data_IF_289979917552
#
_entry.id   IF_289979917552
#
_cell.length_a   1.000
_cell.length_b   1.000
_cell.length_c   1.000
_cell.angle_alpha   90.00
_cell.angle_beta   90.00
_cell.angle_gamma   90.00
#
_symmetry.space_group_name_H-M   'P 1'
#
loop_
_entity.id
_entity.type
_entity.pdbx_description
1 polymer ?
#
# COMPACT_ATOMS: atom_id res chain seq x y z
N UNK A 1 -0.75 4.55 17.27
CA UNK A 1 -0.03 3.71 15.74
C UNK A 1 1.27 3.29 17.24
N UNK A 2 1.67 2.11 17.16
CA UNK A 2 2.83 1.67 17.51
C UNK A 2 3.79 1.92 16.63
N UNK A 3 5.20 2.15 16.55
CA UNK A 3 6.34 2.48 15.76
C UNK A 3 6.65 1.67 14.64
N UNK A 4 6.23 0.43 14.98
CA UNK A 4 6.58 -0.32 13.37
C UNK A 4 5.33 -0.26 12.51
N UNK A 5 4.33 0.15 12.93
CA UNK A 5 2.75 0.60 12.04
C UNK A 5 3.17 2.29 11.11
N UNK A 6 4.01 2.79 11.88
CA UNK A 6 4.32 3.87 11.23
C UNK A 6 5.63 3.59 10.25
N UNK A 7 6.87 3.06 10.67
CA UNK A 7 7.67 2.64 9.59
C UNK A 7 6.94 1.40 8.66
N UNK A 8 6.18 0.57 8.57
CA UNK A 8 5.41 0.12 7.29
C UNK A 8 3.99 1.10 6.78
N UNK A 9 3.84 1.97 7.23
CA UNK A 9 2.77 2.79 6.56
C UNK A 9 4.02 3.70 6.34
N UNK A 10 5.05 4.34 6.35
CA UNK A 10 5.82 4.80 5.33
C UNK A 10 6.64 4.01 3.88
N UNK A 11 6.86 2.83 4.57
CA UNK A 11 7.44 1.93 3.59
C UNK A 11 6.62 1.55 2.29
N UNK A 12 5.34 1.76 2.59
CA UNK A 12 4.25 1.30 1.65
C UNK A 12 4.13 2.51 1.00
N UNK A 13 3.81 3.29 1.39
CA UNK A 13 3.62 4.62 0.67
C UNK A 13 4.87 5.20 -0.12
N UNK A 14 5.54 4.82 0.52
CA UNK A 14 7.34 5.10 -0.82
C UNK A 14 7.01 4.18 -2.07
N UNK A 15 7.31 2.47 -1.30
CA UNK A 15 6.91 1.87 -2.38
C UNK A 15 5.85 2.09 -3.33
N UNK A 16 4.62 2.54 -2.93
CA UNK A 16 3.68 3.13 -3.74
C UNK A 16 4.18 4.25 -4.76
N UNK A 17 4.65 4.87 -4.07
CA UNK A 17 5.15 5.98 -4.98
C UNK A 17 6.19 5.61 -6.38
N UNK A 18 6.67 5.27 -6.27
CA UNK A 18 7.81 4.24 -7.16
C UNK A 18 7.09 3.15 -8.06
N UNK A 19 6.32 2.23 -7.22
CA UNK A 19 5.20 1.75 -8.62
C UNK A 19 4.33 2.37 -9.29
N UNK A 20 3.77 3.57 -9.06
CA UNK A 20 2.83 3.92 -10.01
C UNK A 20 3.50 4.78 -10.91
N UNK A 21 4.52 5.03 -10.60
CA UNK A 21 5.60 6.17 -11.79
C UNK A 21 5.71 5.31 -12.93
N UNK A 22 5.35 3.13 -13.01
CA UNK A 22 5.80 2.57 -13.69
C UNK A 22 4.13 1.95 -14.24
N UNK A 23 3.40 2.53 -14.01
CA UNK A 23 2.41 2.14 -14.23
C UNK A 23 1.65 3.15 -15.66
N UNK A 24 1.09 2.69 -16.40
CA UNK A 24 0.32 3.40 -17.80
C UNK A 24 -0.79 3.89 -16.82
N UNK A 25 -0.82 4.54 -16.20
CA UNK A 25 -2.07 5.31 -15.75
C UNK A 25 -2.31 6.61 -16.31
N UNK A 26 -3.71 6.60 -16.76
CA UNK A 26 -4.25 8.04 -17.44
C UNK A 26 -5.02 8.84 -16.07
N UNK A 27 -4.25 9.69 -15.52
CA UNK A 27 -4.85 10.19 -14.57
C UNK A 27 -4.68 9.73 -13.27
N UNK A 28 -5.76 10.14 -11.88
CA UNK A 28 -5.15 9.87 -10.35
C UNK A 28 -6.08 8.07 -10.07
N UNK A 29 -4.59 7.36 -9.50
CA UNK A 29 -5.11 6.09 -8.98
C UNK A 29 -5.99 6.17 -8.48
N UNK A 30 -6.96 4.93 -8.64
CA UNK A 30 -7.87 4.65 -7.86
C UNK A 30 -7.97 3.23 -6.94
N UNK A 31 -8.84 2.75 -6.47
CA UNK A 31 -8.80 1.61 -5.30
C UNK A 31 -8.17 -0.03 -6.29
N UNK A 32 -8.99 0.40 -7.86
CA UNK A 32 -8.53 -1.28 -8.51
C UNK A 32 -6.66 -1.51 -8.48
N UNK A 33 -6.19 0.41 -8.74
CA UNK A 33 -4.56 0.76 -8.60
C UNK A 33 -3.58 0.09 -7.07
N UNK A 34 -4.71 0.70 -6.27
CA UNK A 34 -3.99 -0.21 -4.89
C UNK A 34 -4.28 -1.44 -4.38
N UNK A 35 -5.19 -2.14 -5.31
CA UNK A 35 -5.08 -3.41 -5.38
C UNK A 35 -4.63 -4.11 -6.08
N UNK A 36 -4.05 -3.79 -7.29
CA UNK A 36 -2.88 -4.63 -8.05
C UNK A 36 -1.55 -4.15 -7.84
N UNK A 37 -1.28 -3.07 -6.72
CA UNK A 37 0.12 -3.06 -6.01
C UNK A 37 -0.22 -3.91 -4.98
N UNK A 38 -0.94 -4.19 -4.26
CA UNK A 38 -1.13 -4.79 -3.38
C UNK A 38 -0.65 -6.77 -3.32
N UNK A 39 -1.01 -6.94 -4.36
CA UNK A 39 -1.22 -8.16 -4.80
C UNK A 39 0.08 -8.38 -5.34
N UNK A 40 0.80 -7.52 -6.28
CA UNK A 40 2.08 -7.46 -6.45
C UNK A 40 3.54 -7.71 -5.27
N UNK A 41 3.26 -6.61 -4.31
CA UNK A 41 4.45 -6.65 -3.40
C UNK A 41 4.20 -7.98 -2.73
N UNK A 42 2.76 -8.52 -2.63
CA UNK A 42 2.85 -9.75 -2.19
C UNK A 42 2.95 -10.58 -2.84
N UNK A 43 3.01 -11.40 -4.40
CA UNK A 43 3.66 -11.98 -5.13
C UNK A 43 4.92 -12.06 -5.13
N UNK A 44 5.67 -10.83 -5.03
CA UNK A 44 7.31 -10.56 -4.85
C UNK A 44 7.62 -11.21 -3.64
N UNK A 45 6.83 -11.69 -2.20
CA UNK A 45 7.01 -12.31 -1.00
C UNK A 45 8.33 -11.54 -0.89
N UNK A 46 7.95 -9.48 -0.52
CA UNK A 46 9.09 -8.88 -0.37
C UNK A 46 8.98 -9.08 1.14
N UNK A 47 9.71 -9.24 1.89
CA UNK A 47 9.33 -10.25 3.05
C UNK A 47 9.18 -8.88 4.17
N UNK A 48 9.49 -7.41 4.35
CA UNK A 48 9.09 -6.84 5.56
C UNK A 48 7.87 -5.63 4.82
N UNK A 49 7.63 -5.16 3.74
CA UNK A 49 6.46 -4.16 3.27
C UNK A 49 4.99 -4.72 4.10
N UNK A 50 4.75 -6.41 4.30
CA UNK A 50 3.86 -6.59 4.94
C UNK A 50 4.12 -7.13 6.36
N UNK A 51 5.24 -6.71 6.77
CA UNK A 51 5.65 -7.34 7.91
C UNK A 51 5.18 -7.10 9.14
N UNK A 52 4.03 -6.22 9.14
CA UNK A 52 3.58 -5.66 10.49
C UNK A 52 2.10 -6.26 10.92
N UNK A 53 1.81 -6.04 11.84
CA UNK A 53 0.71 -6.64 12.67
C UNK A 53 -0.63 -6.01 12.27
N UNK A 54 -1.14 -7.30 11.80
CA UNK A 54 -2.57 -6.79 11.36
C UNK A 54 -4.14 -7.30 12.27
N UNK A 55 -3.30 -7.87 13.18
CA UNK A 55 -4.77 -8.36 14.44
C UNK A 55 -5.52 -9.56 13.39
N UNK A 56 -7.22 -8.83 13.60
CA UNK A 56 -7.53 -9.41 12.91
C UNK A 56 -8.54 -8.77 11.27
N UNK A 57 -8.03 -7.41 11.26
CA UNK A 57 -7.88 -7.09 10.29
C UNK A 57 -7.39 -7.14 9.14
N UNK A 58 -8.10 -7.53 8.15
CA UNK A 58 -7.07 -7.71 6.91
C UNK A 58 -6.22 -6.65 6.32
N UNK A 59 -4.79 -7.15 5.94
CA UNK A 59 -4.24 -6.37 6.04
C UNK A 59 -4.23 -5.76 4.25
N UNK A 60 -5.05 -6.43 3.44
CA UNK A 60 -5.31 -5.36 1.98
C UNK A 60 -6.04 -3.87 2.81
N UNK A 61 -7.43 -3.98 3.26
CA UNK A 61 -8.08 -3.24 4.06
C UNK A 61 -6.76 -2.08 5.09
N UNK A 62 -5.96 -2.28 5.45
CA UNK A 62 -5.13 -1.24 6.39
C UNK A 62 -4.25 -0.68 5.10
N UNK A 63 -3.72 -1.13 4.44
CA UNK A 63 -2.64 -0.89 3.03
C UNK A 63 -3.72 0.28 2.60
N UNK A 64 -4.98 -0.23 1.88
CA UNK A 64 -6.05 0.62 1.26
C UNK A 64 -6.37 1.91 2.42
N UNK A 65 -6.58 1.78 3.58
CA UNK A 65 -6.73 2.92 4.46
C UNK A 65 -5.55 4.30 4.26
N UNK A 66 -4.64 3.19 4.39
CA UNK A 66 -3.19 3.95 4.46
C UNK A 66 -2.85 5.21 2.94
N UNK A 67 -3.03 4.33 1.80
CA UNK A 67 -3.00 5.11 0.89
C UNK A 67 -4.05 6.21 0.58
N UNK A 68 -4.87 5.36 1.02
CA UNK A 68 -6.40 6.69 1.17
C UNK A 68 -6.02 7.95 1.42
N UNK A 69 -5.32 8.07 2.75
CA UNK A 69 -5.20 8.87 4.01
C UNK A 69 -4.12 9.60 3.47
N UNK A 70 -3.13 9.32 2.60
CA UNK A 70 -2.29 9.70 1.80
C UNK A 70 -2.63 10.48 0.80
N UNK A 71 -4.07 10.44 0.32
CA UNK A 71 -3.87 10.99 -1.06
C UNK A 71 -3.96 10.38 -2.20
N UNK A 72 -3.13 9.26 -1.82
CA UNK A 72 -2.64 8.40 -3.04
C UNK A 72 -3.73 7.52 -4.58
N UNK A 73 -4.80 7.44 -3.89
CA UNK A 73 -5.87 6.83 -4.44
C UNK A 73 -7.21 7.65 -4.22
N UNK A 74 -8.09 8.08 -5.01
CA UNK A 74 -9.19 7.96 -5.17
C UNK A 74 -10.14 7.18 -3.79
N UNK A 75 -10.67 7.42 -2.63
CA UNK A 75 -11.78 6.75 -1.64
C UNK A 75 -12.70 6.83 -2.02
#
# INVERSE_FOLDING_TARGET
MTSHHREARQAIVREWDHWIKTQPLDGKACARDARRFFLEIKARREPTLLDFRSGAEDKWQIVHQWLAAEQRILS
#
